data_IF_720063022368
#
_entry.id   IF_720063022368
#
_cell.length_a   1.000
_cell.length_b   1.000
_cell.length_c   1.000
_cell.angle_alpha   90.00
_cell.angle_beta   90.00
_cell.angle_gamma   90.00
#
_symmetry.space_group_name_H-M   'P 1'
#
loop_
_entity.id
_entity.type
_entity.pdbx_description
1 polymer ?
#
# COMPACT_ATOMS: atom_id res chain seq x y z
N UNK A 1 -2.62 9.58 -16.27
CA UNK A 1 -1.92 10.71 -15.47
C UNK A 1 -2.04 9.93 -14.38
N UNK A 2 -0.82 10.03 -14.29
CA UNK A 2 0.33 9.42 -13.21
C UNK A 2 0.63 10.47 -11.82
N UNK A 3 0.77 10.10 -10.71
CA UNK A 3 0.99 10.75 -9.44
C UNK A 3 2.65 11.56 -9.78
N UNK A 4 3.49 10.33 -10.55
CA UNK A 4 4.92 11.17 -10.81
C UNK A 4 4.89 11.33 -12.40
N UNK A 5 5.73 12.40 -12.58
CA UNK A 5 6.35 12.49 -14.14
C UNK A 5 6.95 11.56 -14.45
N UNK A 6 6.60 11.64 -15.95
CA UNK A 6 7.25 10.13 -16.92
C UNK A 6 8.71 10.65 -17.10
N UNK A 7 9.57 11.51 -16.68
CA UNK A 7 11.03 12.08 -16.70
C UNK A 7 11.90 12.44 -15.67
N UNK A 8 11.63 11.63 -13.97
CA UNK A 8 12.57 11.57 -12.75
C UNK A 8 13.74 10.97 -13.25
N UNK A 9 14.93 12.10 -12.75
CA UNK A 9 15.77 11.03 -12.77
C UNK A 9 15.79 9.91 -11.51
N UNK A 10 16.84 8.81 -11.34
CA UNK A 10 16.65 7.75 -10.32
C UNK A 10 16.53 8.17 -8.78
N UNK A 11 17.65 9.27 -8.77
CA UNK A 11 17.36 10.33 -7.75
C UNK A 11 16.04 10.45 -7.03
N UNK A 12 15.70 11.68 -8.18
CA UNK A 12 14.15 12.02 -8.17
C UNK A 12 13.00 10.81 -7.75
N UNK A 13 13.14 10.12 -8.41
CA UNK A 13 12.15 8.76 -7.90
C UNK A 13 12.72 8.34 -6.44
N UNK A 14 13.73 8.09 -6.26
CA UNK A 14 13.77 7.25 -4.77
C UNK A 14 13.25 8.72 -3.82
N UNK A 15 13.94 9.83 -3.91
CA UNK A 15 13.37 10.74 -2.91
C UNK A 15 11.66 10.85 -3.03
N UNK A 16 11.30 10.91 -4.06
CA UNK A 16 9.79 10.78 -3.83
C UNK A 16 8.85 9.87 -3.35
N UNK A 17 9.47 8.64 -4.05
CA UNK A 17 8.97 7.31 -3.27
C UNK A 17 8.88 7.29 -1.75
N UNK A 18 10.36 7.52 -1.51
CA UNK A 18 10.12 7.89 -0.23
C UNK A 18 9.69 9.10 0.68
N UNK A 19 9.30 10.50 0.51
CA UNK A 19 8.12 11.20 0.67
C UNK A 19 6.66 10.43 0.74
N UNK A 20 6.17 9.86 -0.52
CA UNK A 20 5.10 9.59 -0.73
C UNK A 20 4.61 8.15 -0.44
N UNK A 21 5.65 7.51 0.32
CA UNK A 21 5.41 5.77 0.58
C UNK A 21 6.45 5.56 1.98
N UNK A 22 6.54 6.41 2.90
CA UNK A 22 7.54 6.20 3.85
C UNK A 22 7.46 5.28 4.59
N UNK A 23 6.99 4.20 4.39
CA UNK A 23 6.96 2.49 5.26
C UNK A 23 7.48 1.34 4.48
N UNK A 24 7.62 0.69 4.92
CA UNK A 24 7.93 -0.72 4.31
C UNK A 24 6.73 -1.31 3.59
N UNK A 25 6.83 -2.18 2.86
CA UNK A 25 5.64 -2.74 2.00
C UNK A 25 4.44 -3.57 2.99
N UNK A 26 5.19 -4.26 3.83
CA UNK A 26 4.76 -4.90 5.03
C UNK A 26 5.89 -5.67 6.07
N UNK A 27 4.78 -6.43 7.20
CA UNK A 27 5.88 -6.90 8.21
C UNK A 27 5.30 -8.63 8.25
N UNK A 28 6.07 -9.35 8.91
CA UNK A 28 6.30 -10.77 9.83
C UNK A 28 4.40 -10.60 10.40
N UNK A 29 3.70 -11.12 10.34
CA UNK A 29 2.43 -11.67 11.15
C UNK A 29 2.52 -13.02 11.96
N UNK A 30 1.99 -12.91 12.94
CA UNK A 30 1.32 -14.23 14.12
C UNK A 30 1.16 -13.86 15.45
N UNK A 31 1.66 -13.98 16.43
CA UNK A 31 1.44 -14.16 18.03
C UNK A 31 1.65 -12.44 18.31
N UNK A 32 2.34 -11.86 17.48
CA UNK A 32 2.56 -10.14 17.89
C UNK A 32 1.90 -9.47 16.13
N UNK A 33 1.66 -8.63 16.23
CA UNK A 33 1.38 -7.39 15.00
C UNK A 33 2.56 -7.53 14.25
N UNK A 34 3.46 -7.18 14.94
CA UNK A 34 4.97 -7.27 14.18
C UNK A 34 5.85 -8.30 14.75
N UNK A 35 5.08 -9.17 13.86
CA UNK A 35 5.95 -10.97 14.44
C UNK A 35 6.90 -10.96 13.89
N UNK A 36 8.33 -11.71 14.80
CA UNK A 36 9.66 -12.48 14.20
C UNK A 36 10.67 -11.20 14.02
N UNK A 37 10.51 -9.64 14.85
CA UNK A 37 10.93 -8.74 14.51
C UNK A 37 12.78 -8.56 13.69
N UNK A 38 13.13 -9.81 14.56
CA UNK A 38 15.10 -10.28 14.56
C UNK A 38 14.98 -10.92 13.32
N UNK A 39 14.58 -12.08 12.11
CA UNK A 39 14.50 -12.18 10.84
C UNK A 39 14.71 -10.89 9.91
N UNK A 40 15.70 -11.00 9.02
CA UNK A 40 15.78 -10.05 8.52
C UNK A 40 14.53 -10.74 6.87
N UNK A 41 14.81 -9.34 6.94
CA UNK A 41 13.37 -8.86 5.26
C UNK A 41 13.85 -8.90 4.32
N UNK A 42 15.32 -9.36 4.32
CA UNK A 42 15.71 -10.73 2.92
C UNK A 42 15.40 -11.91 2.66
N UNK A 43 15.46 -12.45 3.86
CA UNK A 43 14.94 -13.54 4.53
C UNK A 43 13.96 -14.76 3.20
N UNK A 44 14.17 -15.43 2.11
CA UNK A 44 13.94 -15.68 1.39
C UNK A 44 12.38 -16.56 2.03
N UNK A 45 11.20 -16.15 1.23
CA UNK A 45 9.61 -16.28 1.97
C UNK A 45 9.36 -18.01 1.79
N UNK A 46 9.61 -18.76 2.75
CA UNK A 46 8.93 -20.05 2.54
C UNK A 46 7.57 -20.40 3.57
N UNK A 47 6.90 -21.59 2.66
CA UNK A 47 5.30 -22.24 3.12
C UNK A 47 5.67 -21.84 4.79
N UNK A 48 4.34 -21.64 5.10
CA UNK A 48 4.42 -21.58 6.62
C UNK A 48 4.39 -19.69 7.08
N UNK A 49 4.96 -19.18 6.54
CA UNK A 49 5.32 -17.96 6.93
C UNK A 49 4.05 -17.39 6.50
N UNK A 50 3.77 -15.87 7.67
CA UNK A 50 2.42 -14.98 7.33
C UNK A 50 2.97 -13.67 7.16
N UNK A 51 2.32 -12.93 6.37
CA UNK A 51 3.33 -11.60 6.73
C UNK A 51 1.89 -10.61 5.82
N UNK A 52 1.58 -9.33 6.15
CA UNK A 52 1.31 -8.28 5.79
C UNK A 52 1.98 -8.06 4.44
N UNK A 53 0.85 -7.84 3.83
CA UNK A 53 1.15 -6.47 1.90
C UNK A 53 0.45 -5.13 1.96
N UNK A 54 1.08 -4.17 2.48
CA UNK A 54 0.01 -2.93 2.56
C UNK A 54 0.73 -2.00 1.96
N UNK A 55 1.03 -1.97 0.73
CA UNK A 55 0.88 -0.66 0.01
C UNK A 55 0.03 0.45 -0.03
N UNK A 56 0.88 1.81 0.53
CA UNK A 56 0.47 3.36 0.90
C UNK A 56 1.28 3.91 -0.07
N UNK A 57 -0.03 5.02 -0.43
CA UNK A 57 0.49 6.76 -0.70
C UNK A 57 0.09 7.98 0.03
N UNK A 58 1.13 8.59 0.58
CA UNK A 58 -0.16 9.42 1.20
C UNK A 58 1.17 11.05 0.72
N UNK A 59 -0.18 11.66 0.32
CA UNK A 59 0.10 12.85 -0.18
C UNK A 59 0.06 14.27 0.96
N UNK A 60 1.13 14.64 1.09
CA UNK A 60 1.42 15.89 2.02
C UNK A 60 0.58 17.05 1.85
N UNK A 61 0.30 17.46 2.95
CA UNK A 61 -0.24 18.99 2.43
C UNK A 61 0.10 20.17 1.82
N UNK A 62 1.49 20.32 1.93
CA UNK A 62 2.33 20.79 0.77
C UNK A 62 2.33 20.20 -0.90
N UNK A 63 1.98 18.93 -0.86
CA UNK A 63 2.09 18.20 -2.77
C UNK A 63 0.95 19.27 -3.40
N UNK A 64 1.94 19.01 -4.65
CA UNK A 64 1.59 19.87 -5.89
C UNK A 64 1.87 18.74 -7.37
N UNK A 65 1.29 18.75 -8.21
CA UNK A 65 1.82 18.32 -9.32
C UNK A 65 1.12 19.23 -10.51
N UNK A 66 2.40 19.54 -10.65
CA UNK A 66 2.04 20.69 -12.48
C UNK A 66 1.30 20.13 -13.22
N UNK A 67 0.55 21.10 -13.83
CA UNK A 67 -0.76 20.20 -14.74
C UNK A 67 -1.75 19.20 -14.32
N UNK A 68 -1.58 18.80 -12.93
CA UNK A 68 -2.79 17.99 -12.66
C UNK A 68 -3.44 18.42 -11.41
N UNK A 69 -4.53 19.88 -11.29
CA UNK A 69 -5.59 19.83 -10.20
C UNK A 69 -6.06 18.95 -9.44
N UNK A 70 -6.81 18.04 -10.10
CA UNK A 70 -7.04 16.54 -9.39
C UNK A 70 -6.18 16.22 -8.53
N UNK A 71 -5.11 16.53 -8.83
CA UNK A 71 -3.85 15.21 -8.14
C UNK A 71 -3.16 16.73 -6.72
N UNK A 72 -3.30 17.48 -6.97
CA UNK A 72 -3.55 18.93 -6.25
C UNK A 72 -4.56 18.68 -5.32
N UNK A 73 -5.79 18.75 -5.57
CA UNK A 73 -7.11 18.01 -4.64
C UNK A 73 -6.61 17.14 -3.87
N UNK A 74 -6.26 16.76 -3.76
CA UNK A 74 -5.64 15.43 -3.22
C UNK A 74 -4.51 15.93 -2.21
N UNK A 75 -4.09 16.51 -1.79
CA UNK A 75 -3.24 16.80 -1.15
C UNK A 75 -3.72 16.68 0.67
N UNK A 76 -2.61 16.21 1.50
CA UNK A 76 -3.38 16.15 2.82
C UNK A 76 -3.92 14.57 2.51
N UNK A 77 -4.41 13.62 1.65
CA UNK A 77 -5.03 12.28 1.93
C UNK A 77 -4.00 11.57 1.69
N UNK A 78 -4.31 10.13 2.48
CA UNK A 78 -3.34 9.09 2.24
C UNK A 78 -4.29 7.57 1.92
N UNK A 79 -3.82 6.91 1.60
CA UNK A 79 -4.70 5.56 1.29
C UNK A 79 -4.00 4.55 1.80
N UNK A 80 -4.04 3.55 2.10
CA UNK A 80 -3.48 2.03 2.27
C UNK A 80 -4.12 0.91 2.05
N UNK A 81 -3.81 -0.25 1.50
CA UNK A 81 -4.54 -1.40 0.83
C UNK A 81 -3.54 -2.16 1.93
N UNK A 82 -4.35 -2.73 2.49
CA UNK A 82 -3.61 -3.94 2.93
C UNK A 82 -4.25 -5.47 3.22
N UNK A 83 -3.30 -6.56 3.07
CA UNK A 83 -3.47 -7.93 3.38
C UNK A 83 -2.73 -8.40 3.67
N UNK A 84 -3.36 -9.81 4.45
CA UNK A 84 -2.54 -10.71 5.27
C UNK A 84 -2.37 -11.99 3.87
N UNK A 85 -1.29 -12.42 3.84
CA UNK A 85 -0.96 -13.24 3.01
C UNK A 85 -0.21 -14.74 3.92
N UNK A 86 -0.50 -16.24 3.90
CA UNK A 86 0.30 -17.15 3.92
C UNK A 86 0.83 -17.72 2.91
N UNK A 87 2.17 -17.63 3.48
CA UNK A 87 2.69 -18.45 2.30
C UNK A 87 2.96 -20.11 2.58
N UNK A 88 2.03 -20.75 1.11
CA UNK A 88 2.69 -22.50 1.23
C UNK A 88 3.40 -22.82 -0.35
N UNK A 89 2.91 -24.02 -0.32
CA UNK A 89 4.34 -24.55 -1.00
C UNK A 89 3.91 -24.77 -2.47
N UNK A 90 2.36 -23.86 -2.93
CA UNK A 90 1.87 -23.07 -4.40
C UNK A 90 2.08 -22.13 -4.33
N UNK A 91 2.35 -21.44 -3.78
CA UNK A 91 2.74 -19.59 -3.32
C UNK A 91 2.17 -19.20 -2.56
N UNK A 92 0.88 -18.80 -2.81
CA UNK A 92 0.13 -17.85 -1.46
C UNK A 92 -1.06 -17.95 -1.33
N UNK A 93 -2.12 -17.46 -0.04
CA UNK A 93 -3.15 -17.68 0.27
C UNK A 93 -3.28 -16.07 0.80
N UNK A 94 -4.51 -15.44 0.38
CA UNK A 94 -4.91 -14.12 1.07
C UNK A 94 -5.98 -14.61 1.97
N UNK A 95 -5.66 -14.04 3.36
CA UNK A 95 -6.60 -14.90 4.35
C UNK A 95 -7.89 -13.24 4.94
N UNK A 96 -7.55 -12.25 4.30
CA UNK A 96 -8.21 -11.15 4.19
C UNK A 96 -9.08 -11.16 3.23
N UNK A 97 -9.57 -11.91 1.77
CA UNK A 97 -9.66 -12.12 0.72
C UNK A 97 -11.11 -11.45 0.51
N UNK A 98 -11.87 -11.50 1.92
CA UNK A 98 -13.74 -11.13 2.28
C UNK A 98 -13.40 -9.55 2.50
N UNK A 99 -12.42 -8.96 2.73
CA UNK A 99 -12.76 -8.03 2.96
C UNK A 99 -12.83 -6.64 1.63
N UNK A 100 -13.95 -6.18 1.48
CA UNK A 100 -14.37 -5.50 -0.20
C UNK A 100 -13.28 -4.32 -0.13
N UNK A 101 -12.35 -4.57 -1.33
CA UNK A 101 -11.08 -3.22 -1.92
C UNK A 101 -11.31 -2.52 -2.82
N UNK A 102 -12.35 -3.11 -3.85
CA UNK A 102 -12.39 -2.32 -5.11
C UNK A 102 -13.69 -0.93 -4.74
N UNK A 103 -13.62 -0.03 -4.99
CA UNK A 103 -14.36 0.87 -5.37
C UNK A 103 -15.95 0.58 -5.30
N UNK A 104 -16.11 -0.70 -6.32
CA UNK A 104 -17.07 -1.06 -6.65
C UNK A 104 -17.76 -1.58 -5.85
N UNK A 105 -17.11 -2.88 -4.53
CA UNK A 105 -17.82 -3.46 -3.85
C UNK A 105 -17.90 -2.78 -2.87
N UNK A 106 -16.73 -1.42 -2.34
CA UNK A 106 -17.18 -0.26 -1.43
C UNK A 106 -18.61 0.56 -1.22
N UNK A 107 -18.45 1.00 -2.67
CA UNK A 107 -20.11 1.36 -2.84
C UNK A 107 -21.24 0.29 -2.92
N UNK A 108 -21.28 -0.70 -3.55
CA UNK A 108 -22.27 -1.87 -3.22
C UNK A 108 -22.37 -2.04 -1.93
N UNK A 109 -21.00 -2.03 -0.77
CA UNK A 109 -21.45 -1.91 1.10
C UNK A 109 -22.17 -0.65 1.66
N UNK A 110 -21.24 0.21 1.09
CA UNK A 110 -21.86 1.84 1.45
C UNK A 110 -22.44 2.56 1.48
N UNK A 111 -23.30 2.43 0.03
CA UNK A 111 -24.03 2.72 -0.87
C UNK A 111 -23.52 3.97 -1.50
N UNK A 112 -23.82 4.56 -2.55
CA UNK A 112 -23.69 6.19 -3.30
C UNK A 112 -24.50 7.25 -2.56
N UNK A 113 -23.70 8.68 -1.93
CA UNK A 113 -24.50 9.49 -1.84
C UNK A 113 -25.27 9.70 -2.71
N UNK A 114 -26.46 9.58 -2.60
CA UNK A 114 -27.44 10.59 -3.64
C UNK A 114 -27.30 11.86 -2.36
N UNK A 115 -27.00 12.48 -3.51
CA UNK A 115 -26.93 14.28 -3.63
C UNK A 115 -28.19 14.74 -4.31
#
# INVERSE_FOLDING_TARGET
MGLMSDRLSPIDLSNTMGRLFPHHLGHYLGLDTHDTMLVDRNTELEPGMVLTIEPGVYLPQDYHLQGSSAATALAGCGIRLEDNVAVNEDGREVLSHSCPQTTSELTRLIGTRHH
#
